data_IF_594615957589
#
_entry.id   IF_594615957589
#
_cell.length_a   1.000
_cell.length_b   1.000
_cell.length_c   1.000
_cell.angle_alpha   90.00
_cell.angle_beta   90.00
_cell.angle_gamma   90.00
#
_symmetry.space_group_name_H-M   'P 1'
#
loop_
_entity.id
_entity.type
_entity.pdbx_description
1 polymer ?
#
# COMPACT_ATOMS: atom_id res chain seq x y z
N UNK A 1 -4.05 0.82 -6.02
CA UNK A 1 -3.20 0.53 -4.76
C UNK A 1 -2.49 -0.96 -5.49
N UNK A 2 -1.78 -1.13 -4.96
CA UNK A 2 -1.09 -2.56 -4.36
C UNK A 2 -1.08 -3.04 -6.18
N UNK A 3 -1.94 -3.90 -6.84
CA UNK A 3 -2.39 -3.73 -8.29
C UNK A 3 -2.30 -3.09 -9.16
N UNK A 4 -2.21 -1.45 -8.45
CA UNK A 4 -1.87 -0.15 -9.74
C UNK A 4 -3.67 0.25 -9.90
N UNK A 5 -4.45 -0.35 -9.27
CA UNK A 5 -5.73 0.41 -9.78
C UNK A 5 -6.34 1.06 -8.62
N UNK A 6 -7.08 2.74 -9.33
CA UNK A 6 -7.64 3.86 -8.72
C UNK A 6 -8.51 3.28 -7.75
N UNK A 7 -8.58 3.94 -6.45
CA UNK A 7 -8.99 3.20 -5.55
C UNK A 7 -10.36 4.39 -5.04
N UNK A 8 -11.86 4.50 -5.06
CA UNK A 8 -12.28 5.21 -4.00
C UNK A 8 -12.32 4.70 -2.24
N UNK A 9 -12.05 5.28 -1.07
CA UNK A 9 -12.30 5.49 -0.09
C UNK A 9 -13.28 6.15 1.00
N UNK A 10 -13.68 5.99 2.28
CA UNK A 10 -14.55 6.66 2.75
C UNK A 10 -13.34 7.61 3.23
N UNK A 11 -13.71 9.00 3.11
CA UNK A 11 -13.54 10.19 3.94
C UNK A 11 -13.53 10.44 5.40
N UNK A 12 -12.52 9.54 6.26
CA UNK A 12 -12.75 9.11 7.55
C UNK A 12 -11.03 9.56 8.38
N UNK A 13 -10.96 9.99 9.41
CA UNK A 13 -10.37 10.26 10.14
C UNK A 13 -9.28 9.47 9.87
N UNK A 14 -8.95 7.94 9.73
CA UNK A 14 -7.90 6.76 9.85
C UNK A 14 -6.75 6.82 8.83
N UNK A 15 -7.29 7.54 7.55
CA UNK A 15 -7.04 7.77 6.39
C UNK A 15 -6.71 9.29 6.05
N UNK A 16 -6.29 10.33 6.99
CA UNK A 16 -5.65 11.51 7.25
C UNK A 16 -4.05 11.72 7.07
N UNK A 17 -3.50 11.10 7.65
CA UNK A 17 -2.08 11.30 7.93
C UNK A 17 -1.40 10.07 6.43
N UNK A 18 -2.20 9.39 5.98
CA UNK A 18 -1.24 8.60 4.83
C UNK A 18 -1.92 8.18 3.54
N UNK A 19 -3.29 8.95 3.48
CA UNK A 19 -3.68 8.77 1.71
C UNK A 19 -3.98 10.70 1.73
N UNK A 20 -3.57 10.60 0.40
CA UNK A 20 -4.32 12.00 0.08
C UNK A 20 -5.21 11.58 -1.12
N UNK A 21 -6.19 13.06 -0.99
CA UNK A 21 -7.56 12.89 -1.56
C UNK A 21 -6.96 12.90 -3.04
N UNK A 22 -6.96 13.01 -4.36
CA UNK A 22 -6.81 12.90 -5.78
C UNK A 22 -5.18 12.69 -6.19
N UNK A 23 -4.83 12.56 -5.13
CA UNK A 23 -3.24 11.90 -5.20
C UNK A 23 -2.91 10.40 -5.22
N UNK A 24 -3.58 9.42 -3.71
CA UNK A 24 -3.20 8.40 -3.66
C UNK A 24 -4.53 7.34 -4.07
N UNK A 25 -5.60 7.76 -3.27
CA UNK A 25 -6.99 7.87 -3.51
C UNK A 25 -7.98 8.96 -3.90
N UNK A 26 -9.04 8.15 -4.15
CA UNK A 26 -10.23 9.38 -4.13
C UNK A 26 -10.84 8.98 -2.51
N UNK A 27 -10.96 9.83 -1.96
CA UNK A 27 -12.24 9.80 -0.70
C UNK A 27 -13.18 10.58 -1.00
N UNK A 28 -14.48 9.70 -0.43
CA UNK A 28 -15.97 10.21 -0.94
C UNK A 28 -16.26 10.45 0.86
N UNK A 29 -16.81 11.98 1.06
CA UNK A 29 -17.59 11.99 2.40
C UNK A 29 -18.84 11.58 2.50
N UNK A 30 -19.50 11.10 1.71
CA UNK A 30 -21.19 11.00 1.33
C UNK A 30 -21.46 9.86 0.32
N UNK A 31 -22.36 9.13 0.18
CA UNK A 31 -22.81 8.19 -0.93
C UNK A 31 -22.91 8.39 -2.58
N UNK A 32 -23.36 9.89 -2.20
CA UNK A 32 -23.30 10.87 -3.28
C UNK A 32 -22.27 11.22 -3.92
N UNK A 33 -20.83 11.24 -3.02
CA UNK A 33 -19.70 11.84 -3.54
C UNK A 33 -19.22 10.66 -4.04
N UNK A 34 -19.20 9.38 -3.64
CA UNK A 34 -18.51 7.80 -3.87
C UNK A 34 -19.27 7.79 -5.25
N UNK A 35 -20.46 7.72 -4.98
CA UNK A 35 -20.60 7.07 -6.53
C UNK A 35 -20.41 8.12 -7.77
N UNK A 36 -20.11 9.71 -7.25
CA UNK A 36 -19.85 10.49 -8.86
C UNK A 36 -17.79 10.52 -8.96
N UNK A 37 -17.36 9.70 -7.63
CA UNK A 37 -16.01 9.86 -7.85
C UNK A 37 -15.70 7.73 -8.66
N UNK A 38 -16.28 7.11 -8.64
CA UNK A 38 -16.47 5.69 -9.24
C UNK A 38 -16.80 6.53 -10.54
N UNK A 39 -17.79 6.86 -10.82
CA UNK A 39 -18.34 7.04 -12.23
C UNK A 39 -17.48 8.22 -13.09
N UNK A 40 -16.86 8.81 -12.51
CA UNK A 40 -16.08 9.64 -12.90
C UNK A 40 -14.34 8.98 -13.27
N UNK A 41 -13.91 8.56 -12.71
CA UNK A 41 -12.99 7.42 -12.62
C UNK A 41 -13.12 6.06 -13.80
N UNK A 42 -14.23 5.42 -13.85
CA UNK A 42 -14.80 4.65 -14.70
C UNK A 42 -14.98 5.29 -16.24
N UNK A 43 -15.63 6.96 -16.39
CA UNK A 43 -16.03 7.79 -17.43
C UNK A 43 -14.53 8.20 -18.29
N UNK A 44 -13.63 8.44 -17.01
CA UNK A 44 -12.19 8.75 -17.65
C UNK A 44 -12.80 10.27 -17.25
N UNK A 45 -13.76 11.16 -16.48
CA UNK A 45 -14.14 12.62 -16.08
C UNK A 45 -13.12 12.67 -14.84
N UNK A 46 -12.56 11.91 -14.21
CA UNK A 46 -11.67 12.61 -13.16
C UNK A 46 -10.19 11.64 -13.77
N UNK A 47 -9.18 12.08 -13.15
CA UNK A 47 -7.88 12.05 -13.18
C UNK A 47 -7.86 11.06 -12.08
N UNK A 48 -6.66 9.49 -12.95
CA UNK A 48 -6.69 8.68 -11.77
C UNK A 48 -5.71 8.52 -11.46
N UNK A 49 -5.71 8.47 -9.14
CA UNK A 49 -4.78 8.65 -8.88
C UNK A 49 -4.03 7.25 -8.55
N UNK A 50 -4.24 6.05 -9.53
CA UNK A 50 -3.38 5.17 -9.63
C UNK A 50 -1.78 5.15 -9.36
N UNK A 51 -1.24 5.65 -9.72
CA UNK A 51 0.63 6.00 -9.75
C UNK A 51 0.57 6.17 -8.15
N UNK A 52 0.03 7.10 -7.46
CA UNK A 52 0.14 7.90 -6.01
C UNK A 52 0.09 6.76 -5.21
N UNK A 53 -1.23 6.07 -5.65
CA UNK A 53 -1.50 4.92 -5.19
C UNK A 53 -0.56 3.75 -4.92
N UNK A 54 -0.18 3.82 -5.90
CA UNK A 54 0.91 1.71 -5.80
C UNK A 54 1.98 3.31 -5.23
N UNK A 55 2.71 4.23 -5.64
CA UNK A 55 3.89 4.34 -4.51
C UNK A 55 3.32 4.15 -2.96
N UNK A 56 2.16 4.79 -2.71
CA UNK A 56 1.76 4.35 -1.05
C UNK A 56 1.42 2.94 -0.99
N UNK A 57 1.65 2.03 -1.65
CA UNK A 57 1.87 0.88 -1.59
C UNK A 57 2.89 0.36 -1.68
N UNK A 58 4.09 0.51 -2.37
CA UNK A 58 5.43 0.09 -2.05
C UNK A 58 5.87 1.09 -0.99
N UNK A 59 5.92 2.06 -0.36
CA UNK A 59 6.68 2.84 0.55
C UNK A 59 6.18 1.70 2.18
N UNK A 60 4.77 1.61 1.60
CA UNK A 60 4.21 0.44 2.86
C UNK A 60 4.38 -1.16 2.99
N UNK A 61 4.65 -1.52 1.91
CA UNK A 61 5.04 -2.87 1.69
C UNK A 61 6.17 -3.47 3.03
N UNK A 62 5.82 -4.74 2.91
CA UNK A 62 6.39 -5.70 4.18
C UNK A 62 7.83 -5.82 4.12
N UNK A 63 8.51 -5.61 3.05
CA UNK A 63 9.66 -4.98 3.17
C UNK A 63 10.55 -3.52 3.34
N UNK A 64 9.30 -3.15 3.24
CA UNK A 64 9.64 -1.38 3.54
C UNK A 64 9.88 -1.27 5.11
N UNK A 65 8.39 -2.04 5.50
CA UNK A 65 7.69 -1.60 6.96
C UNK A 65 9.01 -2.25 7.71
N UNK A 66 9.99 -3.64 7.33
CA UNK A 66 10.81 -4.17 7.97
C UNK A 66 12.12 -3.67 8.06
N UNK A 67 12.57 -2.54 7.15
CA UNK A 67 13.81 -1.89 6.91
C UNK A 67 13.28 -0.66 8.20
N UNK A 68 12.22 -0.38 8.57
CA UNK A 68 12.02 0.52 9.08
C UNK A 68 12.05 0.29 10.72
N UNK A 69 11.77 -0.54 10.60
CA UNK A 69 11.48 -1.45 12.18
C UNK A 69 12.93 -2.20 12.51
N UNK A 70 13.88 -2.62 11.68
CA UNK A 70 14.60 -2.55 11.85
C UNK A 70 15.98 -1.29 12.58
N UNK A 71 15.24 -0.08 12.00
CA UNK A 71 16.15 1.01 11.99
C UNK A 71 15.49 1.70 13.59
N UNK A 72 14.05 1.07 13.78
CA UNK A 72 13.85 1.24 15.49
C UNK A 72 14.72 0.50 16.58
N UNK A 73 15.20 -0.72 16.13
CA UNK A 73 15.37 -1.67 16.69
C UNK A 73 16.91 -1.34 17.42
N UNK A 74 17.58 -1.04 15.79
CA UNK A 74 18.80 -0.45 15.99
C UNK A 74 19.44 0.84 17.06
N UNK A 75 18.30 1.51 16.75
CA UNK A 75 18.16 3.24 16.97
C UNK A 75 17.87 2.55 19.39
N UNK A 76 16.85 1.63 18.94
CA UNK A 76 16.87 1.55 21.07
C UNK A 76 17.35 0.33 21.38
N UNK A 77 18.65 -0.50 20.74
CA UNK A 77 19.61 -1.00 21.22
C UNK A 77 18.78 -2.67 21.43
N UNK A 78 17.73 -2.76 20.40
CA UNK A 78 17.31 -3.85 20.95
C UNK A 78 17.96 -5.11 19.87
N UNK A 79 18.03 -6.35 20.46
CA UNK A 79 18.78 -7.65 19.70
C UNK A 79 17.44 -7.77 18.60
N UNK A 80 17.99 -8.06 17.44
CA UNK A 80 16.99 -8.69 16.26
C UNK A 80 18.12 -9.18 15.77
N UNK A 81 17.73 -10.67 15.18
CA UNK A 81 18.54 -11.27 14.00
C UNK A 81 18.35 -10.64 12.69
N UNK A 82 19.45 -10.06 12.17
CA UNK A 82 19.73 -10.00 10.94
C UNK A 82 19.72 -11.60 10.03
N UNK A 83 18.66 -10.95 9.30
CA UNK A 83 18.30 -12.51 7.96
C UNK A 83 19.94 -12.88 7.58
N UNK A 84 20.50 -14.00 7.98
CA UNK A 84 21.43 -14.23 7.39
C UNK A 84 21.32 -14.15 5.69
N UNK A 85 22.58 -13.45 4.79
CA UNK A 85 22.34 -13.09 3.45
C UNK A 85 22.45 -14.66 2.82
N UNK A 86 21.27 -15.58 2.70
CA UNK A 86 21.08 -16.82 1.86
C UNK A 86 20.45 -17.52 2.92
N UNK A 87 18.89 -17.89 2.61
CA UNK A 87 18.34 -19.08 2.10
C UNK A 87 16.65 -18.14 2.18
N UNK A 88 16.70 -17.78 1.30
CA UNK A 88 15.29 -18.04 0.24
C UNK A 88 15.36 -19.58 -0.33
N UNK A 89 14.32 -20.33 0.74
CA UNK A 89 14.27 -21.61 0.61
C UNK A 89 13.84 -22.12 -0.84
N UNK A 90 14.32 -22.35 -1.66
CA UNK A 90 13.91 -22.69 -2.68
C UNK A 90 12.75 -23.85 -3.05
N UNK A 91 11.90 -24.18 -3.22
CA UNK A 91 10.72 -24.90 -2.65
C UNK A 91 11.26 -25.57 -3.98
N UNK A 92 10.99 -26.62 -3.02
CA UNK A 92 11.09 -28.11 -3.26
C UNK A 92 10.76 -28.89 -4.54
N UNK A 93 10.68 -29.00 -5.60
CA UNK A 93 9.81 -29.51 -6.54
C UNK A 93 9.31 -31.08 -5.69
N UNK A 94 7.78 -30.82 -5.71
CA UNK A 94 6.80 -32.08 -5.14
C UNK A 94 7.12 -33.22 -6.00
N UNK A 95 7.80 -34.34 -5.71
CA UNK A 95 8.04 -35.47 -6.55
C UNK A 95 6.95 -35.99 -6.13
N UNK A 96 5.78 -36.61 -7.17
CA UNK A 96 4.47 -37.39 -7.23
C UNK A 96 5.43 -38.73 -7.38
N UNK A 97 4.84 -39.78 -6.47
CA UNK A 97 5.06 -41.18 -6.46
C UNK A 97 3.65 -41.38 -7.06
#
# INVERSE_FOLDING_TARGET
MACGIPTVVRDIPVYRDWLTDGVSVCKAKDNWDFLRKVSGLLNGDLPSPAAGGLEVARSRSIAAMGRVLRTIYELEGLPYQTPEEGTVRARRPMAHA
#
